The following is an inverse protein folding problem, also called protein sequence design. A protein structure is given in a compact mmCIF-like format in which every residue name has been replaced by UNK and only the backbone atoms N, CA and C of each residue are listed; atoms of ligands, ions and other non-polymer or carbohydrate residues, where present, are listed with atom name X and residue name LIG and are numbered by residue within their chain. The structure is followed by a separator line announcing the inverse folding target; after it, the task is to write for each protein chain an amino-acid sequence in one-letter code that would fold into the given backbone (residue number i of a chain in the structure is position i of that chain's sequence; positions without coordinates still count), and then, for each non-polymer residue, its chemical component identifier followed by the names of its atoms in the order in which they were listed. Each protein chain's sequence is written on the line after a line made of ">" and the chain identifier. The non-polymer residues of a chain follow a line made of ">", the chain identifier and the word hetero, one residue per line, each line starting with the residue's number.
data_IF_398857448825
#
_entry.id   IF_398857448825
#
_cell.length_a   1.000
_cell.length_b   1.000
_cell.length_c   1.000
_cell.angle_alpha   90.00
_cell.angle_beta   90.00
_cell.angle_gamma   90.00
#
_symmetry.space_group_name_H-M   'P 1'
#
loop_
_entity.id
_entity.type
_entity.pdbx_description
1 polymer ?
#
# COMPACT_ATOMS: atom_id res chain seq x y z
N UNK A 1 -28.51 -15.30 18.38
CA UNK A 1 -27.81 -16.03 17.87
C UNK A 1 -28.54 -16.23 16.50
N UNK A 2 -28.58 -15.77 15.51
CA UNK A 2 -29.40 -16.31 14.45
C UNK A 2 -29.90 -17.65 14.20
N UNK A 3 -31.35 -17.73 13.37
CA UNK A 3 -31.82 -19.02 13.50
C UNK A 3 -30.96 -20.02 12.48
N UNK A 4 -30.16 -19.13 11.35
CA UNK A 4 -29.25 -19.28 10.36
C UNK A 4 -28.20 -20.17 11.03
N UNK A 5 -27.65 -19.99 11.93
CA UNK A 5 -26.12 -19.86 12.83
C UNK A 5 -26.93 -21.34 13.55
N UNK A 6 -28.29 -21.62 14.01
CA UNK A 6 -28.49 -22.84 14.31
C UNK A 6 -28.56 -24.10 13.77
N UNK A 7 -29.11 -23.53 12.22
CA UNK A 7 -29.48 -24.59 11.81
C UNK A 7 -27.79 -25.17 10.83
N UNK A 8 -26.75 -24.16 10.92
CA UNK A 8 -25.48 -24.54 10.32
C UNK A 8 -24.76 -25.63 11.03
N UNK A 9 -24.87 -25.10 12.59
CA UNK A 9 -24.56 -25.99 13.54
C UNK A 9 -24.87 -27.26 13.63
N UNK A 10 -26.16 -27.01 13.61
CA UNK A 10 -26.83 -28.47 13.61
C UNK A 10 -26.91 -29.75 12.12
N UNK A 11 -26.56 -28.61 10.83
CA UNK A 11 -26.44 -29.60 10.07
C UNK A 11 -26.02 -30.45 9.77
N UNK A 12 -26.46 -31.67 9.28
CA UNK A 12 -26.29 -32.75 9.04
C UNK A 12 -24.67 -32.65 7.88
N UNK A 13 -24.65 -31.53 6.78
CA UNK A 13 -23.62 -31.37 5.98
C UNK A 13 -22.29 -31.26 7.02
N UNK A 14 -21.33 -31.71 6.55
CA UNK A 14 -19.85 -31.29 7.47
C UNK A 14 -19.27 -30.30 6.68
N UNK A 15 -19.74 -29.57 5.39
CA UNK A 15 -19.08 -28.42 4.79
C UNK A 15 -20.29 -27.01 5.56
N UNK A 16 -21.48 -27.12 6.06
CA UNK A 16 -22.41 -26.23 7.02
C UNK A 16 -21.95 -26.13 8.19
N UNK A 17 -21.42 -27.15 8.57
CA UNK A 17 -20.93 -27.30 10.35
C UNK A 17 -19.40 -27.07 10.25
N UNK A 18 -18.58 -26.51 9.45
CA UNK A 18 -17.31 -26.08 9.32
C UNK A 18 -17.47 -24.60 8.50
N UNK A 19 -18.91 -24.26 8.34
CA UNK A 19 -18.93 -22.85 7.57
C UNK A 19 -19.81 -22.52 9.29
N UNK A 20 -20.11 -22.86 10.00
CA UNK A 20 -20.01 -22.31 11.46
C UNK A 20 -19.23 -22.04 12.42
N UNK A 21 -18.30 -22.94 12.14
CA UNK A 21 -17.22 -22.87 13.23
C UNK A 21 -16.38 -21.45 12.23
N UNK A 22 -16.51 -21.33 10.90
CA UNK A 22 -15.37 -19.90 10.50
C UNK A 22 -16.57 -19.07 10.82
N UNK A 23 -17.94 -18.76 10.99
CA UNK A 23 -18.43 -17.56 11.30
C UNK A 23 -18.43 -17.40 12.83
N UNK A 24 -18.18 -18.53 13.62
CA UNK A 24 -18.07 -17.94 15.21
C UNK A 24 -17.06 -17.46 15.29
N UNK A 25 -15.58 -18.33 14.47
CA UNK A 25 -14.32 -17.70 14.62
C UNK A 25 -14.05 -16.12 14.56
N UNK A 26 -15.12 -15.88 12.92
CA UNK A 26 -14.93 -14.03 12.90
C UNK A 26 -15.53 -13.40 13.80
N UNK A 27 -16.81 -13.71 14.10
CA UNK A 27 -17.23 -13.04 15.20
C UNK A 27 -16.61 -12.95 16.71
N UNK A 28 -15.74 -14.01 16.98
CA UNK A 28 -14.88 -13.49 18.07
C UNK A 28 -13.93 -12.79 17.63
N UNK A 29 -12.99 -12.43 16.37
CA UNK A 29 -12.18 -11.83 16.05
C UNK A 29 -12.57 -10.38 16.16
N UNK A 30 -14.01 -10.09 15.71
CA UNK A 30 -14.62 -8.99 15.84
C UNK A 30 -14.65 -8.35 17.15
N UNK A 31 -15.48 -9.25 17.94
CA UNK A 31 -15.45 -8.85 19.42
C UNK A 31 -14.16 -8.30 20.30
N UNK A 32 -13.20 -9.26 19.94
CA UNK A 32 -11.64 -8.99 20.30
C UNK A 32 -11.15 -7.64 19.60
N UNK A 33 -11.64 -7.08 18.83
CA UNK A 33 -11.42 -6.15 17.82
C UNK A 33 -12.21 -4.37 18.58
N UNK A 34 -13.22 -4.96 19.53
CA UNK A 34 -14.28 -4.16 20.02
C UNK A 34 -15.20 -3.51 19.04
N UNK A 35 -15.02 -4.38 17.82
CA UNK A 35 -16.30 -4.26 16.83
C UNK A 35 -17.81 -5.07 17.18
N UNK A 36 -18.57 -4.75 16.59
CA UNK A 36 -19.60 -5.19 16.49
C UNK A 36 -20.03 -6.54 15.50
N UNK A 37 -19.75 -7.64 15.86
CA UNK A 37 -19.77 -9.25 16.12
C UNK A 37 -20.95 -9.66 15.06
N UNK A 38 -21.73 -9.17 14.24
CA UNK A 38 -22.58 -9.23 13.28
C UNK A 38 -21.81 -9.70 11.66
N UNK A 39 -22.78 -10.76 11.56
CA UNK A 39 -22.70 -11.20 10.32
C UNK A 39 -23.07 -10.54 8.92
N UNK A 40 -23.33 -9.43 9.26
CA UNK A 40 -24.08 -8.83 7.87
C UNK A 40 -25.20 -9.49 7.57
N UNK A 41 -25.39 -9.35 5.82
CA UNK A 41 -25.88 -10.23 5.18
C UNK A 41 -25.94 -11.91 4.63
N UNK A 42 -24.98 -12.81 5.57
CA UNK A 42 -24.25 -13.34 4.96
C UNK A 42 -25.22 -14.92 5.42
N UNK A 43 -26.26 -14.61 7.13
CA UNK A 43 -27.28 -15.17 7.12
C UNK A 43 -28.60 -15.30 6.47
N UNK A 44 -28.49 -14.07 5.87
CA UNK A 44 -30.22 -13.56 4.69
C UNK A 44 -29.52 -14.67 3.60
N UNK A 45 -28.19 -14.82 2.96
CA UNK A 45 -28.01 -15.10 1.60
C UNK A 45 -27.88 -16.57 1.92
N UNK A 46 -27.31 -17.19 3.26
CA UNK A 46 -27.50 -18.57 3.27
C UNK A 46 -28.64 -18.88 3.33
N UNK A 47 -29.68 -18.54 3.96
CA UNK A 47 -30.88 -19.18 3.41
C UNK A 47 -31.65 -18.81 1.85
N UNK A 48 -31.35 -17.90 1.19
CA UNK A 48 -31.96 -17.51 0.28
C UNK A 48 -30.90 -18.50 -1.50
N UNK A 49 -30.05 -19.07 -0.81
CA UNK A 49 -29.26 -19.97 -1.64
C UNK A 49 -28.34 -21.43 -1.42
N UNK A 50 -28.15 -20.99 -0.26
CA UNK A 50 -27.38 -22.20 0.56
C UNK A 50 -25.95 -21.86 0.64
N UNK A 51 -25.22 -23.18 1.47
CA UNK A 51 -23.42 -22.47 1.86
C UNK A 51 -22.92 -22.71 0.32
N UNK A 52 -23.00 -23.59 -0.69
CA UNK A 52 -22.18 -23.38 -2.06
C UNK A 52 -21.73 -22.70 -2.35
N UNK A 53 -23.30 -22.01 -2.72
CA UNK A 53 -23.41 -20.75 -4.05
C UNK A 53 -22.68 -19.52 -3.45
N UNK A 54 -23.03 -19.46 -1.82
CA UNK A 54 -22.95 -18.14 -1.21
C UNK A 54 -21.30 -18.08 -1.02
N UNK A 55 -20.20 -19.61 -0.96
CA UNK A 55 -19.30 -19.38 -0.69
C UNK A 55 -18.42 -19.21 -2.33
N UNK A 56 -19.14 -20.18 -3.03
CA UNK A 56 -18.46 -19.48 -4.51
C UNK A 56 -18.75 -18.29 -4.92
N UNK A 57 -19.72 -17.64 -4.44
CA UNK A 57 -19.86 -16.05 -4.83
C UNK A 57 -18.84 -15.04 -4.49
N UNK A 58 -18.40 -15.56 -3.04
CA UNK A 58 -17.42 -14.66 -2.15
C UNK A 58 -16.33 -14.76 -2.40
N UNK A 59 -15.60 -15.90 -2.87
CA UNK A 59 -14.58 -16.53 -3.51
C UNK A 59 -14.56 -15.83 -4.46
N UNK A 60 -15.27 -16.20 -5.62
CA UNK A 60 -15.27 -15.44 -6.80
C UNK A 60 -15.13 -13.56 -6.75
N UNK A 61 -15.68 -13.04 -6.11
CA UNK A 61 -15.73 -11.73 -6.18
C UNK A 61 -15.34 -10.90 -5.10
N UNK A 62 -14.29 -11.45 -4.42
CA UNK A 62 -13.19 -11.40 -3.21
C UNK A 62 -13.93 -10.23 -2.42
N UNK A 63 -14.66 -11.08 -1.97
CA UNK A 63 -15.41 -10.22 -0.86
C UNK A 63 -14.93 -9.87 0.44
N UNK A 64 -14.80 -8.77 0.78
CA UNK A 64 -14.07 -8.22 1.90
C UNK A 64 -14.89 -8.95 3.07
N UNK A 65 -14.18 -9.03 4.05
CA UNK A 65 -14.78 -9.56 5.66
C UNK A 65 -13.96 -10.77 5.79
N UNK A 66 -13.78 -12.01 5.36
CA UNK A 66 -13.62 -13.12 5.83
C UNK A 66 -12.02 -13.45 5.65
N UNK A 67 -10.91 -12.60 4.69
CA UNK A 67 -9.78 -12.65 4.92
C UNK A 67 -9.02 -11.77 6.01
N UNK A 68 -9.63 -11.93 7.35
CA UNK A 68 -9.20 -11.74 8.30
C UNK A 68 -9.05 -12.49 9.73
N UNK A 69 -9.09 -12.96 9.71
CA UNK A 69 -9.34 -15.12 9.46
C UNK A 69 -8.39 -15.73 9.42
N UNK A 70 -8.07 -16.66 10.93
CA UNK A 70 -6.95 -17.88 10.26
C UNK A 70 -7.29 -18.59 9.12
N UNK A 71 -6.69 -18.38 8.15
CA UNK A 71 -6.13 -19.39 6.83
C UNK A 71 -6.68 -20.78 6.63
N UNK A 72 -6.52 -21.66 7.88
CA UNK A 72 -7.36 -22.51 7.99
C UNK A 72 -8.75 -22.63 8.53
N UNK A 73 -9.64 -21.40 8.82
CA UNK A 73 -10.92 -21.25 9.16
C UNK A 73 -11.51 -19.94 7.72
N UNK A 74 -11.48 -20.18 6.76
CA UNK A 74 -11.80 -18.74 5.59
C UNK A 74 -12.76 -19.81 4.71
N UNK A 75 -13.37 -19.08 3.63
CA UNK A 75 -14.23 -19.76 2.96
C UNK A 75 -12.89 -20.70 1.47
N UNK A 76 -11.90 -20.26 1.62
CA UNK A 76 -10.97 -20.61 0.22
C UNK A 76 -10.81 -21.81 0.88
N UNK A 77 -10.24 -21.93 2.35
CA UNK A 77 -10.04 -23.07 2.86
C UNK A 77 -11.40 -24.46 2.93
N UNK A 78 -12.51 -23.84 3.45
CA UNK A 78 -13.93 -24.61 2.53
C UNK A 78 -13.76 -24.81 1.46
N UNK A 79 -13.09 -24.41 0.35
CA UNK A 79 -12.93 -24.50 -0.96
C UNK A 79 -12.46 -26.17 -1.07
N UNK A 80 -11.30 -25.51 -0.50
CA UNK A 80 -10.09 -26.76 -0.84
C UNK A 80 -10.53 -27.48 -0.12
N UNK A 81 -11.03 -27.81 1.09
CA UNK A 81 -11.19 -29.42 2.24
C UNK A 81 -12.53 -29.71 1.35
N UNK A 82 -13.66 -29.41 0.24
CA UNK A 82 -14.64 -29.58 -0.06
C UNK A 82 -14.57 -29.30 -1.48
N UNK A 83 -13.74 -29.47 -2.14
CA UNK A 83 -13.06 -29.07 -3.33
C UNK A 83 -14.07 -29.65 -4.72
N UNK A 84 -14.78 -31.48 -4.37
CA UNK A 84 -15.48 -31.71 -5.13
C UNK A 84 -17.05 -31.10 -5.19
N UNK A 85 -16.96 -30.20 -4.20
CA UNK A 85 -18.44 -29.15 -4.41
C UNK A 85 -18.25 -28.44 -4.89
N UNK A 86 -17.47 -28.08 -5.50
CA UNK A 86 -17.11 -26.26 -5.76
C UNK A 86 -16.37 -26.83 -7.76
N UNK A 87 -16.41 -25.52 -8.14
CA UNK A 87 -16.57 -25.61 -9.98
C UNK A 87 -14.88 -25.43 -9.58
N UNK A 88 -13.86 -26.02 -10.65
CA UNK A 88 -12.71 -25.82 -10.96
C UNK A 88 -12.46 -24.06 -10.70
N UNK A 89 -13.41 -22.92 -11.41
CA UNK A 89 -12.87 -21.71 -11.43
C UNK A 89 -12.34 -21.01 -10.28
N UNK A 90 -13.75 -21.70 -9.12
CA UNK A 90 -13.76 -21.04 -7.74
C UNK A 90 -12.65 -22.00 -6.90
N UNK A 91 -12.54 -23.35 -7.21
CA UNK A 91 -10.95 -23.84 -6.89
C UNK A 91 -9.52 -22.55 -6.88
N UNK A 92 -9.71 -22.69 -8.19
CA UNK A 92 -8.93 -21.62 -9.10
C UNK A 92 -8.32 -20.60 -8.04
N UNK A 93 -9.57 -19.84 -8.47
CA UNK A 93 -9.50 -18.56 -7.55
C UNK A 93 -9.22 -18.84 -5.99
N UNK A 94 -10.28 -19.57 -5.11
CA UNK A 94 -9.57 -20.18 -3.96
C UNK A 94 -7.73 -20.37 -3.18
N UNK A 95 -7.10 -21.39 -4.61
CA UNK A 95 -5.82 -21.65 -4.52
C UNK A 95 -5.11 -20.40 -4.97
N UNK A 96 -5.67 -19.67 -5.59
CA UNK A 96 -5.23 -18.18 -5.95
C UNK A 96 -5.40 -16.88 -4.87
N UNK A 97 -6.30 -17.01 -3.93
CA UNK A 97 -6.51 -16.23 -3.19
C UNK A 97 -5.75 -16.93 -1.71
N UNK A 98 -5.95 -18.01 -1.28
CA UNK A 98 -5.03 -18.67 -0.77
C UNK A 98 -3.11 -18.47 -1.06
N UNK A 99 -3.01 -18.08 -1.75
CA UNK A 99 -1.80 -18.37 -2.57
C UNK A 99 -1.57 -16.71 -2.28
N UNK A 100 -2.38 -15.71 -2.53
CA UNK A 100 -1.78 -14.40 -2.00
C UNK A 100 -1.85 -13.83 -0.90
N UNK A 101 -2.44 -14.83 0.31
CA UNK A 101 -3.06 -14.41 1.73
C UNK A 101 -2.13 -15.31 2.18
N UNK A 102 -1.22 -16.54 1.58
CA UNK A 102 -0.39 -17.44 2.27
C UNK A 102 1.24 -17.22 1.61
N UNK A 103 1.45 -16.23 0.08
CA UNK A 103 2.59 -16.48 -0.02
C UNK A 103 3.47 -15.57 0.37
N UNK A 104 3.48 -14.81 1.40
CA UNK A 104 4.14 -13.98 2.02
C UNK A 104 4.35 -13.71 3.48
N UNK A 105 3.48 -14.67 4.27
CA UNK A 105 3.63 -14.77 5.99
C UNK A 105 3.33 -16.41 6.07
N UNK A 106 2.64 -17.49 5.35
CA UNK A 106 2.49 -19.16 5.81
C UNK A 106 3.89 -19.82 5.49
N UNK A 107 4.89 -19.11 4.47
CA UNK A 107 5.93 -19.94 4.39
C UNK A 107 6.57 -20.07 5.56
N UNK A 108 6.29 -19.24 6.57
CA UNK A 108 6.83 -19.41 8.01
C UNK A 108 5.97 -19.86 8.71
N UNK A 109 5.67 -20.70 10.01
CA UNK A 109 5.11 -21.17 10.86
C UNK A 109 5.11 -19.64 11.48
N UNK A 110 3.68 -19.91 11.66
CA UNK A 110 2.73 -18.49 13.04
C UNK A 110 3.77 -18.54 14.39
N UNK A 111 4.07 -20.09 14.93
CA UNK A 111 4.75 -20.12 15.96
C UNK A 111 6.66 -19.93 16.04
N UNK A 112 6.85 -19.65 14.89
CA UNK A 112 8.20 -18.89 14.94
C UNK A 112 8.80 -18.00 14.60
N UNK A 113 7.91 -17.04 15.03
CA UNK A 113 7.73 -15.77 15.37
C UNK A 113 7.76 -15.66 16.60
N UNK A 114 9.15 -14.92 17.04
CA UNK A 114 9.23 -14.84 18.66
C UNK A 114 9.74 -13.77 19.35
N UNK A 115 10.16 -12.48 18.12
CA UNK A 115 10.48 -10.91 18.28
C UNK A 115 10.30 -10.35 17.04
N UNK A 116 9.91 -8.60 18.01
CA UNK A 116 9.78 -7.77 17.22
C UNK A 116 10.68 -6.80 17.17
N UNK A 117 11.28 -6.24 16.17
CA UNK A 117 12.42 -5.52 15.97
C UNK A 117 12.02 -4.39 15.46
N UNK A 118 12.21 -3.06 16.07
CA UNK A 118 12.07 -1.97 15.47
C UNK A 118 13.53 -1.00 15.45
N UNK A 119 13.80 -0.65 13.93
CA UNK A 119 14.96 -0.20 14.15
C UNK A 119 14.70 0.82 12.81
N UNK A 120 15.87 1.49 12.36
CA UNK A 120 15.93 1.77 10.96
C UNK A 120 16.98 1.67 9.94
N UNK A 121 16.73 1.70 9.11
CA UNK A 121 17.47 1.01 8.01
C UNK A 121 19.27 0.85 8.19
N UNK A 122 19.19 2.48 8.30
CA UNK A 122 20.50 2.36 8.43
C UNK A 122 21.92 2.13 10.10
N UNK A 123 20.98 1.75 11.12
CA UNK A 123 20.82 1.42 12.80
C UNK A 123 21.12 -0.41 11.66
N UNK A 124 20.44 -1.07 11.54
CA UNK A 124 20.90 -2.07 11.22
C UNK A 124 20.89 -2.49 10.62
N UNK A 125 21.28 -1.88 9.23
CA UNK A 125 22.89 -2.52 8.58
C UNK A 125 23.94 -1.97 8.35
N UNK A 126 24.22 -1.07 9.55
CA UNK A 126 25.33 0.28 9.68
C UNK A 126 25.52 1.26 8.20
N UNK A 127 25.01 1.06 7.36
CA UNK A 127 24.99 1.81 5.58
C UNK A 127 23.88 2.35 5.63
N UNK A 128 23.69 3.83 4.73
CA UNK A 128 22.68 4.24 4.12
C UNK A 128 21.89 3.64 3.22
N UNK A 129 20.47 3.52 2.81
CA UNK A 129 20.01 3.46 0.91
C UNK A 129 19.95 1.78 1.04
N UNK A 130 19.36 1.05 1.86
CA UNK A 130 19.56 -0.55 2.01
C UNK A 130 18.33 -0.54 1.73
N UNK A 131 18.06 -0.93 0.62
CA UNK A 131 16.32 -1.23 0.11
C UNK A 131 16.09 -2.48 1.10
N UNK A 132 14.64 -2.75 1.29
CA UNK A 132 13.86 -3.54 1.85
C UNK A 132 14.10 -4.75 0.51
N UNK A 133 14.71 -5.78 0.38
CA UNK A 133 14.56 -6.48 -0.47
C UNK A 133 15.42 -7.85 -0.36
N UNK A 134 14.73 -9.17 -0.63
CA UNK A 134 15.59 -10.08 -0.14
C UNK A 134 17.37 -10.42 -1.18
N UNK A 135 17.38 -9.52 -1.89
CA UNK A 135 18.81 -9.57 -2.66
C UNK A 135 19.83 -8.70 -2.18
N UNK A 136 19.33 -7.78 -0.89
CA UNK A 136 19.90 -6.90 -0.27
C UNK A 136 20.19 -7.18 0.95
N UNK A 137 19.11 -7.74 1.39
CA UNK A 137 19.41 -8.07 2.84
C UNK A 137 19.74 -9.25 3.53
N UNK A 138 19.15 -10.27 2.78
CA UNK A 138 20.16 -11.90 2.77
C UNK A 138 21.19 -12.04 2.53
N UNK A 139 22.19 -12.70 3.78
CA UNK A 139 23.44 -12.67 3.80
C UNK A 139 24.28 -11.71 4.60
N UNK A 140 23.37 -10.46 4.98
CA UNK A 140 24.16 -9.26 5.48
C UNK A 140 23.95 -9.07 6.99
N UNK A 141 24.90 -9.22 7.63
CA UNK A 141 24.98 -8.67 9.04
C UNK A 141 24.10 -7.96 9.68
N UNK A 142 23.04 -7.86 11.01
CA UNK A 142 22.01 -6.49 11.16
C UNK A 142 22.87 -6.70 12.15
N UNK A 143 22.67 -5.63 12.84
CA UNK A 143 22.99 -4.86 14.16
C UNK A 143 21.84 -4.86 15.18
N UNK A 144 21.57 -5.97 15.87
CA UNK A 144 19.82 -5.84 16.56
C UNK A 144 19.91 -5.09 17.94
N UNK A 145 18.89 -4.33 18.47
CA UNK A 145 18.46 -3.77 19.16
C UNK A 145 19.01 -4.03 20.55
N UNK A 146 19.00 -3.40 21.58
CA UNK A 146 18.96 -4.27 23.15
C UNK A 146 17.20 -4.39 23.69
N UNK A 147 17.32 -5.42 23.89
CA UNK A 147 15.76 -5.39 24.90
C UNK A 147 15.61 -4.68 25.73
N UNK A 148 14.50 -4.02 26.41
CA UNK A 148 14.28 -3.80 27.65
C UNK A 148 14.75 -4.57 28.99
N UNK A 149 14.98 -4.20 29.87
CA UNK A 149 15.95 -4.61 31.11
C UNK A 149 15.30 -5.72 31.45
N UNK A 150 13.46 -5.81 31.25
CA UNK A 150 12.37 -6.44 32.29
C UNK A 150 12.45 -7.92 31.09
N UNK A 151 13.11 -8.22 29.98
CA UNK A 151 13.23 -8.75 28.58
C UNK A 151 14.39 -8.96 28.53
N UNK A 152 15.85 -8.99 29.50
CA UNK A 152 17.05 -9.51 29.50
C UNK A 152 16.76 -10.89 29.08
N UNK A 153 15.70 -11.92 30.01
CA UNK A 153 16.27 -13.37 29.57
C UNK A 153 15.93 -13.81 28.60
N UNK A 154 15.41 -12.94 27.37
CA UNK A 154 15.18 -13.03 26.37
C UNK A 154 16.55 -13.55 25.24
N UNK A 155 17.64 -12.68 25.91
CA UNK A 155 18.72 -12.97 25.19
C UNK A 155 19.39 -13.88 24.66
N UNK A 156 18.97 -15.13 25.65
CA UNK A 156 19.31 -16.61 25.69
C UNK A 156 19.09 -16.99 23.93
N UNK A 157 17.80 -16.56 23.65
CA UNK A 157 17.11 -17.10 22.63
C UNK A 157 17.54 -16.48 21.36
N UNK A 158 17.61 -15.13 21.75
CA UNK A 158 18.72 -14.62 20.29
C UNK A 158 20.19 -15.29 19.69
N UNK A 159 20.49 -15.76 20.71
CA UNK A 159 21.87 -16.70 20.89
C UNK A 159 21.53 -17.90 20.25
N UNK A 160 20.22 -18.32 19.75
CA UNK A 160 20.26 -19.69 19.10
C UNK A 160 19.46 -19.20 17.97
N UNK A 161 19.71 -18.00 17.40
CA UNK A 161 18.65 -17.99 16.04
C UNK A 161 17.16 -17.56 16.22
N UNK A 162 17.05 -17.21 15.84
CA UNK A 162 15.40 -16.62 15.83
C UNK A 162 14.57 -16.00 14.31
N UNK A 163 13.17 -16.37 14.71
CA UNK A 163 12.63 -15.18 13.59
C UNK A 163 11.98 -14.03 13.97
N UNK A 164 11.84 -12.89 13.18
CA UNK A 164 11.24 -11.43 13.78
C UNK A 164 10.49 -10.98 12.87
N UNK A 165 9.23 -10.68 13.76
CA UNK A 165 8.71 -8.97 12.55
C UNK A 165 9.51 -7.95 12.45
N UNK A 166 10.64 -7.25 11.17
CA UNK A 166 10.75 -6.52 11.32
C UNK A 166 10.09 -5.03 11.17
N UNK A 167 9.89 -3.84 11.41
CA UNK A 167 9.74 -2.59 11.62
C UNK A 167 10.03 -1.38 11.82
N UNK A 168 10.57 -0.98 10.33
CA UNK A 168 11.55 0.28 9.90
C UNK A 168 10.94 1.32 10.01
N UNK A 169 11.37 1.97 11.03
CA UNK A 169 10.97 3.31 11.52
C UNK A 169 11.91 4.73 11.24
N UNK A 170 11.15 5.91 10.62
CA UNK A 170 11.96 6.72 9.94
C UNK A 170 12.01 8.15 11.08
N UNK A 171 13.18 7.95 12.15
CA UNK A 171 13.46 8.66 12.09
C UNK A 171 14.55 9.69 11.26
N UNK A 172 13.88 11.13 11.01
CA UNK A 172 13.89 12.09 10.26
C UNK A 172 15.53 12.49 10.44
N UNK A 173 16.83 11.65 11.28
CA UNK A 173 18.09 11.92 10.93
C UNK A 173 18.56 12.39 9.56
N UNK A 174 18.30 11.58 8.25
CA UNK A 174 18.81 11.55 7.55
C UNK A 174 17.55 11.48 6.46
N UNK A 175 16.12 12.20 6.55
CA UNK A 175 15.41 12.42 6.12
C UNK A 175 14.70 11.62 5.03
N UNK A 176 14.68 10.33 5.14
CA UNK A 176 13.93 9.17 4.44
C UNK A 176 13.09 8.48 5.55
N UNK A 177 11.54 8.48 4.76
CA UNK A 177 10.73 7.74 5.67
C UNK A 177 10.62 6.12 5.48
N UNK A 178 10.97 5.58 6.57
CA UNK A 178 10.91 3.82 6.28
C UNK A 178 9.74 3.50 6.74
N UNK A 179 9.42 2.27 6.25
CA UNK A 179 8.10 2.05 5.32
C UNK A 179 7.34 0.94 6.52
N UNK A 180 7.29 1.45 7.92
CA UNK A 180 6.70 0.24 8.61
C UNK A 180 7.18 -1.11 8.78
N UNK A 181 5.80 -2.14 9.44
CA UNK A 181 5.92 -3.33 9.57
C UNK A 181 6.63 -3.46 7.90
N UNK A 182 7.32 -3.80 7.69
CA UNK A 182 8.27 -4.30 6.23
C UNK A 182 8.40 -5.95 5.87
N UNK A 183 8.69 -6.44 7.03
CA UNK A 183 8.97 -8.21 6.59
C UNK A 183 8.77 -9.18 8.04
N UNK A 184 9.29 -10.70 7.64
CA UNK A 184 9.33 -11.58 8.54
C UNK A 184 11.12 -11.79 8.08
N UNK A 185 11.87 -12.16 8.76
CA UNK A 185 13.11 -12.19 8.46
C UNK A 185 13.70 -13.61 9.76
N UNK A 186 14.31 -14.16 9.20
CA UNK A 186 15.07 -15.47 10.09
C UNK A 186 16.46 -14.73 10.13
N UNK A 187 16.98 -14.71 11.45
CA UNK A 187 18.16 -14.17 11.89
C UNK A 187 18.94 -15.72 12.04
N UNK A 188 20.34 -16.19 12.11
CA UNK A 188 21.12 -16.85 12.63
C UNK A 188 21.43 -15.96 13.75
N UNK A 189 22.17 -17.10 14.99
CA UNK A 189 22.51 -16.60 16.28
C UNK A 189 23.47 -15.52 16.28
N UNK A 190 22.80 -14.95 17.09
CA UNK A 190 22.99 -13.59 17.74
C UNK A 190 24.80 -13.57 17.93
N UNK A 191 25.69 -12.80 18.04
CA UNK A 191 27.27 -12.64 18.24
C UNK A 191 27.21 -11.78 19.10
N UNK A 192 28.65 -12.02 19.59
CA UNK A 192 28.79 -10.66 20.97
C UNK A 192 28.16 -9.88 20.82
N UNK A 193 28.64 -8.96 19.21
CA UNK A 193 28.42 -7.78 19.25
C UNK A 193 26.97 -7.46 18.84
N UNK A 194 26.36 -8.04 18.96
CA UNK A 194 24.21 -7.89 19.17
C UNK A 194 24.73 -8.08 17.64
N UNK A 195 25.32 -8.82 16.49
CA UNK A 195 24.97 -8.96 15.08
C UNK A 195 24.63 -10.28 14.83
N UNK A 196 23.52 -10.17 13.76
CA UNK A 196 23.07 -11.73 13.41
C UNK A 196 23.01 -11.47 11.94
N UNK A 197 23.17 -12.68 10.96
CA UNK A 197 22.72 -12.53 10.06
C UNK A 197 21.87 -13.21 9.63
N UNK A 198 21.15 -11.77 8.46
CA UNK A 198 20.17 -12.60 8.03
C UNK A 198 19.93 -13.59 6.84
N UNK A 199 19.28 -14.96 7.15
CA UNK A 199 19.29 -15.86 6.47
C UNK A 199 18.30 -16.09 5.42
N UNK A 200 17.10 -15.79 5.73
CA UNK A 200 16.10 -15.13 4.86
C UNK A 200 15.20 -13.85 5.34
N UNK A 201 14.20 -13.62 4.43
CA UNK A 201 14.14 -12.14 4.95
C UNK A 201 12.51 -12.30 3.66
N UNK A 202 11.27 -11.92 4.05
CA UNK A 202 9.95 -11.99 3.44
C UNK A 202 9.34 -11.01 3.33
N UNK A 203 9.31 -9.97 2.77
CA UNK A 203 8.47 -8.65 2.97
C UNK A 203 7.16 -8.30 2.30
N UNK A 204 6.61 -7.37 3.38
CA UNK A 204 4.87 -7.18 2.77
C UNK A 204 5.36 -6.12 1.64
N UNK A 205 4.28 -6.52 0.91
CA UNK A 205 3.50 -5.92 -0.25
C UNK A 205 1.83 -5.46 -0.10
N UNK A 206 1.68 -4.35 0.08
CA UNK A 206 1.81 -3.26 0.97
C UNK A 206 2.69 -3.22 1.82
N UNK A 207 3.64 -2.78 2.55
CA UNK A 207 3.72 -2.00 4.32
C UNK A 207 2.66 -1.65 5.19
N UNK A 208 2.83 -1.63 6.63
CA UNK A 208 1.70 -0.96 7.47
C UNK A 208 2.84 -0.62 8.31
N UNK A 209 1.83 1.17 8.37
CA UNK A 209 3.23 2.51 8.62
C UNK A 209 1.75 2.72 9.56
N UNK A 210 2.10 4.11 9.80
CA UNK A 210 1.67 4.76 11.32
C UNK A 210 0.05 4.38 11.29
N UNK A 211 -0.55 4.17 10.44
CA UNK A 211 -2.19 3.71 10.76
C UNK A 211 -2.12 2.76 11.00
N UNK A 212 -1.70 1.98 11.99
CA UNK A 212 -1.61 0.87 11.92
C UNK A 212 -1.44 0.66 13.94
N UNK A 213 0.07 1.65 14.60
CA UNK A 213 -0.21 2.73 15.22
C UNK A 213 -1.05 4.03 16.12
N UNK A 214 -1.90 4.52 15.00
CA UNK A 214 -2.87 5.40 15.20
C UNK A 214 -3.63 4.61 15.70
N UNK A 215 -4.65 3.48 15.30
CA UNK A 215 -5.67 2.32 15.78
C UNK A 215 -5.57 2.01 16.88
N UNK A 216 -4.33 1.60 17.24
CA UNK A 216 -4.05 1.15 18.84
C UNK A 216 -3.60 2.35 20.07
N UNK A 217 -3.76 3.73 19.44
CA UNK A 217 -3.28 4.48 20.24
C UNK A 217 -3.77 4.49 21.66
N UNK A 218 -2.83 4.05 23.15
CA UNK A 218 -3.59 4.38 24.07
C UNK A 218 -4.00 3.20 24.80
N UNK A 219 -4.96 1.88 23.78
CA UNK A 219 -5.41 0.88 24.35
C UNK A 219 -5.18 -0.01 25.13
N UNK A 220 -3.57 0.06 25.32
CA UNK A 220 -2.65 -0.84 26.39
C UNK A 220 -1.88 -2.03 25.58
N UNK A 221 -1.99 -2.35 24.59
CA UNK A 221 -1.92 -3.12 23.53
C UNK A 221 -0.33 -3.31 23.63
N UNK A 222 0.25 -4.26 23.06
CA UNK A 222 1.82 -4.44 22.10
C UNK A 222 1.81 -3.26 20.98
N UNK A 223 0.59 -3.18 20.12
CA UNK A 223 1.32 -1.80 19.33
C UNK A 223 1.10 -0.86 19.93
N UNK A 224 0.46 -0.37 21.09
CA UNK A 224 0.19 0.74 21.53
C UNK A 224 1.58 1.07 22.38
N UNK A 225 2.46 0.04 22.75
CA UNK A 225 3.41 0.38 23.52
C UNK A 225 4.99 -0.02 22.42
N UNK A 226 4.81 -0.24 21.47
CA UNK A 226 5.48 -0.24 19.69
C UNK A 226 5.48 1.39 19.72
N UNK A 227 4.39 2.07 19.67
CA UNK A 227 4.40 3.32 19.08
C UNK A 227 4.85 4.37 20.48
N UNK A 228 4.85 4.19 22.05
CA UNK A 228 5.21 5.16 22.50
C UNK A 228 7.02 4.88 22.76
N UNK A 229 7.20 3.50 21.77
CA UNK A 229 8.55 3.77 21.82
C UNK A 229 9.38 4.34 20.89
N UNK A 230 9.74 5.57 21.47
CA UNK A 230 10.89 6.41 20.25
C UNK A 230 12.20 5.82 19.79
N UNK A 231 12.33 4.84 20.39
CA UNK A 231 13.96 4.24 20.21
C UNK A 231 14.15 2.90 19.71
N UNK A 232 15.09 2.85 19.29
CA UNK A 232 15.54 1.22 18.47
C UNK A 232 15.17 -0.14 19.38
N UNK A 233 14.33 -1.13 19.40
CA UNK A 233 14.59 -1.89 20.30
C UNK A 233 13.92 -2.87 19.73
N UNK A 234 14.24 -4.14 20.68
CA UNK A 234 13.48 -5.74 20.21
C UNK A 234 13.01 -6.10 21.16
N UNK A 235 11.50 -6.80 20.92
CA UNK A 235 10.92 -7.37 22.05
C UNK A 235 10.21 -8.51 21.75
N UNK A 236 10.21 -9.77 22.71
CA UNK A 236 9.68 -10.99 22.59
C UNK A 236 7.78 -10.27 22.08
N UNK A 237 7.74 -11.24 21.28
CA UNK A 237 6.05 -11.11 21.10
C UNK A 237 5.71 -12.66 20.98
N UNK A 238 4.27 -12.55 21.76
CA UNK A 238 3.29 -13.34 21.80
C UNK A 238 2.55 -13.57 20.47
N UNK A 239 2.06 -14.83 20.53
CA UNK A 239 1.16 -15.12 19.08
C UNK A 239 0.12 -14.48 18.74
N UNK A 240 -0.55 -14.05 19.63
CA UNK A 240 -2.02 -12.90 19.72
C UNK A 240 -1.21 -11.78 19.18
N UNK A 241 -0.61 -11.36 19.31
CA UNK A 241 0.22 -10.14 19.07
C UNK A 241 0.82 -10.05 17.53
N UNK A 242 1.48 -11.31 17.20
CA UNK A 242 2.01 -11.47 15.89
C UNK A 242 0.55 -11.56 14.68
N UNK A 243 -0.56 -12.15 15.65
CA UNK A 243 -1.79 -12.00 14.82
C UNK A 243 -2.63 -10.78 14.58
N UNK A 244 -2.23 -9.94 15.46
CA UNK A 244 -2.94 -8.68 15.36
C UNK A 244 -2.03 -7.81 14.12
N UNK A 245 -0.46 -7.87 14.17
CA UNK A 245 0.06 -7.42 13.26
C UNK A 245 -0.08 -8.45 11.78
N UNK A 246 -0.44 -9.49 11.61
CA UNK A 246 0.07 -9.77 10.30
C UNK A 246 -2.12 -10.06 9.93
N UNK A 247 -2.58 -9.76 10.39
CA UNK A 247 -3.69 -9.27 10.29
C UNK A 247 -4.08 -7.76 9.49
N UNK A 248 -3.06 -7.17 10.49
CA UNK A 248 -3.38 -5.36 9.67
C UNK A 248 -2.61 -5.29 7.98
N UNK A 249 -1.59 -6.28 7.88
CA UNK A 249 -1.01 -6.60 6.65
C UNK A 249 -2.17 -7.16 5.12
N UNK A 250 -2.88 -8.27 6.21
CA UNK A 250 -4.07 -8.81 5.43
C UNK A 250 -4.88 -7.78 4.54
N UNK A 251 -5.13 -7.35 5.83
CA UNK A 251 -6.66 -6.09 5.86
C UNK A 251 -5.96 -4.89 4.55
N UNK A 252 -4.57 -4.74 4.97
CA UNK A 252 -4.53 -4.00 3.96
C UNK A 252 -4.16 -4.26 2.66
N UNK A 253 -3.24 -5.54 2.23
CA UNK A 253 -3.26 -6.15 0.94
C UNK A 253 -4.37 -6.20 0.08
N UNK A 254 -5.51 -6.78 1.29
CA UNK A 254 -7.02 -6.81 0.48
C UNK A 254 -7.74 -6.05 -0.27
N UNK A 255 -7.19 -4.51 0.74
CA UNK A 255 -7.76 -3.11 0.53
C UNK A 255 -6.90 -2.76 -0.88
N UNK A 256 -5.72 -2.91 -0.97
CA UNK A 256 -5.13 -2.73 -2.36
C UNK A 256 -5.66 -3.39 -3.52
N UNK A 257 -5.77 -5.14 -2.99
CA UNK A 257 -6.79 -5.91 -4.53
C UNK A 257 -7.41 -5.20 -4.87
N UNK A 258 -8.35 -4.84 -4.28
CA UNK A 258 -9.80 -4.77 -4.33
C UNK A 258 -10.15 -3.41 -5.34
N UNK A 259 -8.94 -2.33 -4.99
CA UNK A 259 -9.27 -1.27 -5.58
C UNK A 259 -8.55 -1.01 -6.81
N UNK A 260 -7.47 -1.88 -6.90
CA UNK A 260 -6.71 -2.35 -8.12
C UNK A 260 -7.80 -3.43 -9.45
N UNK A 261 -8.93 -4.21 -8.42
CA UNK A 261 -9.50 -4.62 -9.20
C UNK A 261 -11.02 -3.85 -9.60
N UNK A 262 -11.17 -3.03 -9.25
CA UNK A 262 -12.47 -2.12 -9.29
C UNK A 262 -11.95 -1.19 -10.92
N UNK A 263 -10.79 -0.91 -10.93
CA UNK A 263 -10.43 -0.43 -12.37
C UNK A 263 -11.09 1.35 -12.38
N UNK A 264 -11.65 2.12 -11.43
CA UNK A 264 -12.09 2.94 -11.00
C UNK A 264 -11.74 4.10 -12.03
N UNK A 265 -12.89 4.03 -13.09
CA UNK A 265 -12.90 5.27 -13.93
C UNK A 265 -11.38 6.42 -13.88
N UNK A 266 -10.90 6.81 -14.48
CA UNK A 266 -9.47 7.77 -14.22
C UNK A 266 -10.44 8.86 -14.03
N UNK A 267 -11.60 8.99 -15.06
CA UNK A 267 -12.09 10.47 -15.22
C UNK A 267 -13.33 10.30 -13.25
N UNK A 268 -13.43 9.82 -12.88
CA UNK A 268 -14.07 10.23 -11.83
C UNK A 268 -13.37 10.76 -10.18
N UNK A 269 -13.54 12.10 -10.27
CA UNK A 269 -12.95 11.91 -9.01
C UNK A 269 -13.25 12.24 -7.61
N UNK A 270 -14.29 11.37 -7.51
CA UNK A 270 -15.00 11.16 -6.09
C UNK A 270 -14.02 9.59 -5.59
N UNK A 271 -13.22 9.70 -6.42
CA UNK A 271 -12.39 8.15 -6.05
C UNK A 271 -11.04 8.95 -5.32
N UNK A 272 -10.76 9.77 -4.66
CA UNK A 272 -9.84 10.51 -4.54
C UNK A 272 -10.31 10.89 -3.02
N UNK A 273 -11.07 11.37 -2.76
CA UNK A 273 -11.67 12.27 -1.84
C UNK A 273 -12.54 11.41 -0.60
N UNK A 274 -12.84 10.18 -0.90
CA UNK A 274 -12.97 9.12 -0.15
C UNK A 274 -12.42 8.66 0.24
N UNK A 275 -10.98 8.52 -0.21
CA UNK A 275 -9.65 7.59 0.44
C UNK A 275 -8.99 8.73 1.82
N UNK A 276 -9.82 8.52 2.88
CA UNK A 276 -9.45 8.67 4.48
C UNK A 276 -7.66 7.90 4.55
N UNK A 277 -7.28 8.72 4.53
CA UNK A 277 -5.46 8.98 4.59
C UNK A 277 -4.90 7.68 5.34
N UNK A 278 -4.85 6.90 4.13
CA UNK A 278 -3.57 6.15 3.95
C UNK A 278 -2.80 6.60 2.76
N UNK A 279 -1.50 7.23 3.44
CA UNK A 279 -0.25 7.59 2.44
C UNK A 279 0.00 6.39 1.14
N UNK A 280 -0.29 5.71 1.41
CA UNK A 280 0.65 4.62 0.63
C UNK A 280 -0.78 3.98 -0.05
N UNK A 281 -1.66 3.83 0.01
CA UNK A 281 -3.02 3.36 -0.91
C UNK A 281 -3.16 4.60 -1.85
N UNK A 282 -2.98 5.52 -1.30
CA UNK A 282 -3.13 7.17 -2.20
C UNK A 282 -2.06 7.45 -3.08
N UNK A 283 -0.37 7.32 -2.87
CA UNK A 283 0.49 7.16 -3.35
C UNK A 283 0.23 5.88 -4.97
N UNK A 284 -0.18 4.94 -4.88
CA UNK A 284 -0.39 3.97 -5.82
C UNK A 284 -1.31 4.48 -6.75
N UNK A 285 -2.98 4.77 -6.34
CA UNK A 285 -4.16 5.41 -6.92
C UNK A 285 -3.14 6.44 -7.43
N UNK A 286 -2.55 7.30 -7.04
CA UNK A 286 -2.16 8.91 -7.71
C UNK A 286 -1.66 8.07 -9.17
N UNK A 287 -0.08 7.15 -8.52
CA UNK A 287 0.41 6.87 -10.04
C UNK A 287 -0.60 5.93 -10.84
N UNK A 288 -0.82 5.53 -10.53
CA UNK A 288 -1.83 4.77 -11.70
C UNK A 288 -2.96 5.95 -12.62
N UNK A 289 -3.51 7.14 -11.91
CA UNK A 289 -3.69 8.22 -12.32
C UNK A 289 -2.71 9.22 -13.65
N UNK A 290 -1.89 9.30 -12.95
CA UNK A 290 -0.06 9.96 -13.53
C UNK A 290 -0.39 8.95 -14.80
N UNK A 291 -0.13 7.80 -14.90
CA UNK A 291 0.40 6.76 -15.92
C UNK A 291 -1.09 6.91 -17.14
N UNK A 292 -2.25 6.86 -16.72
CA UNK A 292 -3.24 6.75 -17.34
C UNK A 292 -3.30 8.28 -18.01
N UNK A 293 -3.14 8.91 -17.51
CA UNK A 293 -2.90 11.02 -17.83
C UNK A 293 -1.98 10.87 -18.75
N UNK A 294 -1.25 9.99 -18.39
CA UNK A 294 0.31 10.45 -19.55
C UNK A 294 -0.07 9.62 -20.49
N UNK A 295 -0.75 8.21 -21.16
CA UNK A 295 -0.79 7.55 -21.58
C UNK A 295 -2.26 8.05 -22.55
N UNK A 296 -3.01 8.98 -21.91
CA UNK A 296 -4.34 9.66 -23.02
C UNK A 296 -3.15 10.90 -23.32
N UNK A 297 -2.70 11.17 -23.05
CA UNK A 297 -1.49 12.66 -24.02
C UNK A 297 -1.09 12.17 -24.63
N UNK A 298 -0.58 10.90 -24.66
CA UNK A 298 0.13 10.33 -25.90
C UNK A 298 -0.60 9.50 -26.79
N UNK A 299 -1.65 9.55 -26.26
CA UNK A 299 -2.67 8.78 -27.79
C UNK A 299 -3.21 10.10 -28.20
N UNK A 300 -3.61 11.72 -27.77
CA UNK A 300 -4.16 12.47 -28.07
C UNK A 300 -2.80 13.77 -28.56
N UNK A 301 -1.75 13.56 -28.27
CA UNK A 301 -0.88 14.51 -28.71
C UNK A 301 0.04 14.49 -29.71
N UNK A 302 0.89 14.67 -30.13
CA UNK A 302 1.82 14.88 -31.47
C UNK A 302 3.30 14.84 -30.27
N UNK A 303 3.18 13.22 -30.23
CA UNK A 303 4.30 12.51 -28.99
C UNK A 303 5.70 13.02 -29.38
N UNK A 304 5.68 14.73 -28.81
CA UNK A 304 6.94 15.58 -28.51
C UNK A 304 6.59 16.82 -27.79
N UNK A 305 7.54 16.90 -27.12
CA UNK A 305 7.64 18.48 -25.98
C UNK A 305 7.06 19.16 -26.64
N UNK A 306 5.54 19.85 -26.12
CA UNK A 306 4.72 21.38 -26.42
C UNK A 306 5.77 22.24 -26.75
N UNK A 307 6.76 22.76 -25.93
CA UNK A 307 7.60 23.65 -25.69
C UNK A 307 8.64 23.35 -26.99
N UNK A 308 9.67 22.57 -26.83
CA UNK A 308 10.93 22.26 -27.42
C UNK A 308 11.02 21.17 -28.42
N UNK A 309 9.58 20.88 -29.14
CA UNK A 309 9.34 19.91 -30.10
C UNK A 309 10.57 18.37 -30.02
N UNK A 310 11.16 18.59 -28.90
CA UNK A 310 11.50 16.96 -28.80
C UNK A 310 10.64 15.93 -28.90
N UNK A 311 10.94 14.84 -29.39
CA UNK A 311 10.57 13.47 -29.82
C UNK A 311 10.65 12.39 -28.96
N UNK A 312 11.73 12.67 -28.42
CA UNK A 312 12.54 11.44 -27.65
C UNK A 312 11.26 11.04 -26.33
N UNK A 313 10.47 10.07 -26.51
CA UNK A 313 9.56 10.01 -25.16
C UNK A 313 10.08 9.97 -23.88
N UNK A 314 11.52 8.90 -23.62
CA UNK A 314 12.42 8.79 -22.62
C UNK A 314 12.18 10.38 -21.62
N UNK A 315 12.40 11.04 -21.86
CA UNK A 315 12.69 12.68 -21.63
C UNK A 315 11.27 13.53 -21.65
N UNK A 316 10.09 12.91 -22.32
CA UNK A 316 8.66 13.47 -21.82
C UNK A 316 7.83 13.08 -20.29
N UNK A 317 7.38 14.01 -19.80
CA UNK A 317 6.61 14.05 -18.60
C UNK A 317 5.03 14.64 -19.12
N UNK A 318 4.74 14.16 -18.26
CA UNK A 318 2.58 14.43 -18.72
C UNK A 318 2.56 15.84 -17.13
N UNK A 319 2.82 17.03 -18.12
CA UNK A 319 2.66 18.06 -17.11
C UNK A 319 0.73 18.51 -16.90
N UNK A 320 0.38 18.83 -15.61
CA UNK A 320 -0.67 19.57 -15.79
C UNK A 320 -0.88 21.15 -15.70
N UNK A 321 -1.38 21.88 -16.49
CA UNK A 321 -1.57 23.15 -16.63
C UNK A 321 -1.82 23.83 -15.42
N UNK A 322 -3.22 23.37 -14.47
CA UNK A 322 -3.34 23.61 -13.45
C UNK A 322 -2.90 22.78 -11.70
N UNK A 323 -2.18 22.94 -11.07
CA UNK A 323 -1.60 22.22 -10.32
C UNK A 323 -3.16 21.25 -9.55
N UNK A 324 -2.96 19.99 -9.39
CA UNK A 324 -3.84 19.49 -8.68
C UNK A 324 -4.68 19.36 -7.32
N UNK A 325 -3.83 20.52 -6.59
CA UNK A 325 -4.62 20.79 -5.44
C UNK A 325 -5.56 22.49 -5.67
N UNK A 326 -5.75 22.36 -6.71
CA UNK A 326 -6.94 23.51 -7.11
C UNK A 326 -8.26 23.25 -7.65
N UNK A 327 -9.80 23.71 -6.79
CA UNK A 327 -10.55 22.71 -7.35
C UNK A 327 -11.24 23.17 -8.94
N UNK A 328 -11.09 22.73 -9.41
CA UNK A 328 -11.94 22.55 -10.85
C UNK A 328 -12.67 21.52 -11.28
N UNK A 329 -13.99 21.10 -11.98
CA UNK A 329 -14.33 20.15 -12.88
C UNK A 329 -13.64 19.67 -13.82
N UNK A 330 -12.88 20.22 -14.06
CA UNK A 330 -11.91 20.27 -15.96
C UNK A 330 -10.69 19.28 -15.35
N UNK A 331 -10.10 18.89 -14.24
CA UNK A 331 -8.94 18.59 -13.81
C UNK A 331 -8.06 17.48 -14.17
N UNK A 332 -8.74 16.67 -15.17
CA UNK A 332 -8.16 15.10 -16.20
C UNK A 332 -8.38 15.22 -18.10
N UNK A 333 -8.72 16.32 -17.86
CA UNK A 333 -8.90 16.27 -19.71
C UNK A 333 -7.86 16.81 -20.03
N UNK A 334 -7.75 15.95 -21.05
CA UNK A 334 -6.17 16.21 -22.05
C UNK A 334 -5.71 17.44 -22.25
N UNK A 335 -7.00 18.41 -22.17
CA UNK A 335 -7.00 19.94 -22.76
C UNK A 335 -6.25 20.58 -21.89
N UNK A 336 -6.15 20.09 -20.45
CA UNK A 336 -5.57 20.54 -18.77
C UNK A 336 -4.15 19.99 -18.97
N UNK A 337 -3.53 19.24 -20.23
CA UNK A 337 -2.08 18.31 -19.96
C UNK A 337 -1.47 18.69 -21.14
N UNK A 338 -0.49 18.57 -21.28
CA UNK A 338 0.98 19.29 -21.92
C UNK A 338 1.65 17.86 -21.61
N UNK A 339 2.59 17.56 -22.74
CA UNK A 339 3.82 16.71 -22.91
C UNK A 339 5.01 17.87 -22.78
N UNK A 340 5.46 17.71 -21.33
CA UNK A 340 6.58 18.44 -21.18
C UNK A 340 8.27 17.56 -21.61
N UNK A 341 9.35 18.31 -21.86
CA UNK A 341 10.60 18.10 -21.33
C UNK A 341 10.87 18.30 -20.11
N UNK A 342 11.41 17.22 -19.28
CA UNK A 342 11.45 17.04 -17.73
C UNK A 342 12.33 18.56 -16.74
N UNK A 343 12.95 19.06 -17.63
CA UNK A 343 13.45 20.41 -17.40
C UNK A 343 12.21 21.51 -17.39
N UNK A 344 11.82 21.22 -18.51
CA UNK A 344 10.75 22.26 -19.11
C UNK A 344 9.55 22.26 -18.09
N UNK A 345 8.75 20.97 -17.76
CA UNK A 345 8.05 20.52 -17.48
C UNK A 345 8.56 21.54 -15.43
N UNK A 346 9.37 21.11 -14.80
CA UNK A 346 9.81 22.12 -13.58
C UNK A 346 9.92 23.10 -13.49
N UNK A 347 10.17 24.16 -14.99
CA UNK A 347 10.56 25.25 -15.06
C UNK A 347 8.92 25.53 -14.99
N UNK A 348 7.77 25.14 -15.64
CA UNK A 348 6.33 25.27 -15.70
C UNK A 348 5.93 25.20 -14.26
N UNK A 349 5.83 24.17 -13.65
CA UNK A 349 5.28 23.77 -12.27
C UNK A 349 5.91 25.07 -11.43
N UNK A 350 7.07 25.38 -11.45
CA UNK A 350 7.59 26.33 -10.97
C UNK A 350 7.33 28.04 -10.99
N UNK A 351 6.24 28.29 -12.16
CA UNK A 351 5.95 29.43 -12.99
C UNK A 351 7.10 30.23 -13.30
N UNK A 352 8.47 29.69 -13.68
CA UNK A 352 9.43 30.22 -14.68
C UNK A 352 9.59 30.31 -15.78
N UNK A 353 8.27 29.64 -16.72
CA UNK A 353 8.09 29.35 -17.88
C UNK A 353 6.51 29.49 -18.63
N UNK A 354 5.79 30.15 -18.79
CA UNK A 354 4.69 29.53 -19.32
C UNK A 354 4.31 29.77 -21.00
N UNK A 355 3.00 29.69 -21.11
CA UNK A 355 2.31 30.12 -22.44
C UNK A 355 1.21 30.91 -22.39
N UNK A 356 1.64 31.98 -23.44
CA UNK A 356 0.38 33.09 -23.20
C UNK A 356 -0.62 33.25 -24.06
N UNK A 357 -1.73 32.47 -22.90
CA UNK A 357 -3.02 32.15 -23.36
C UNK A 357 -3.79 32.77 -24.97
N UNK A 358 -3.49 33.74 -25.29
CA UNK A 358 -3.92 34.58 -26.02
C UNK A 358 -3.09 34.23 -27.35
N UNK A 359 -1.57 34.82 -27.56
CA UNK A 359 -0.73 34.13 -28.37
C UNK A 359 -0.10 32.88 -28.49
N UNK A 360 -0.51 32.13 -27.89
CA UNK A 360 -0.01 30.79 -27.53
C UNK A 360 1.92 30.91 -27.37
N UNK A 361 2.14 31.99 -27.71
CA UNK A 361 3.94 32.06 -27.41
C UNK A 361 4.12 31.60 -26.10
N UNK A 362 5.44 31.15 -26.28
CA UNK A 362 6.54 30.91 -24.78
C UNK A 362 6.82 32.41 -24.21
N UNK A 363 6.56 32.09 -22.95
CA UNK A 363 6.86 33.18 -21.90
C UNK A 363 8.27 33.17 -21.08
N UNK A 364 9.63 33.21 -20.31
CA UNK A 364 10.71 33.17 -19.98
C UNK A 364 10.38 33.76 -18.93
N UNK A 365 10.37 33.71 -17.48
CA UNK A 365 10.91 34.73 -16.96
C UNK A 365 11.95 35.50 -16.61
N UNK A 366 12.27 36.76 -16.49
CA UNK A 366 13.28 37.45 -16.07
C UNK A 366 14.58 36.40 -15.39
N UNK A 367 13.95 35.80 -14.38
CA UNK A 367 14.87 34.77 -13.12
C UNK A 367 15.63 33.94 -13.89
N UNK A 368 15.27 33.82 -15.01
CA UNK A 368 16.22 32.91 -15.97
C UNK A 368 17.11 33.55 -16.37
N UNK A 369 18.72 33.51 -16.05
CA UNK A 369 19.49 33.49 -16.82
C UNK A 369 20.36 33.24 -17.76
N UNK A 370 20.09 32.03 -17.71
CA UNK A 370 20.26 30.90 -19.01
C UNK A 370 20.19 31.39 -20.02
N UNK A 371 20.64 31.15 -21.52
CA UNK A 371 20.56 31.75 -22.96
C UNK A 371 19.62 30.60 -23.45
N UNK A 372 20.02 29.09 -23.42
CA UNK A 372 19.03 28.16 -23.38
C UNK A 372 17.76 27.85 -23.38
N UNK A 373 17.53 28.73 -21.81
CA UNK A 373 15.73 28.90 -21.98
C UNK A 373 15.47 29.85 -22.32
N UNK A 374 16.25 31.15 -22.45
CA UNK A 374 15.86 32.05 -22.76
C UNK A 374 15.30 32.22 -24.52
N UNK A 375 16.16 31.02 -25.03
CA UNK A 375 16.07 31.41 -26.76
C UNK A 375 14.87 30.47 -26.66
N UNK A 376 13.82 29.64 -25.53
CA UNK A 376 12.31 29.34 -26.14
C UNK A 376 11.87 29.99 -25.99
N UNK A 377 11.83 31.42 -26.01
CA UNK A 377 10.79 32.88 -25.31
C UNK A 377 10.34 33.04 -26.69
N UNK A 378 9.13 33.15 -26.67
CA UNK A 378 8.29 33.30 -28.48
C UNK A 378 8.25 31.82 -29.19
N UNK A 379 8.74 30.98 -28.86
CA UNK A 379 7.97 29.77 -29.36
C UNK A 379 6.80 29.58 -29.68
N UNK A 380 6.20 29.25 -30.62
CA UNK A 380 4.41 29.42 -30.67
C UNK A 380 4.58 27.51 -30.07
N UNK A 381 3.38 27.30 -29.12
CA UNK A 381 2.45 26.10 -29.27
C UNK A 381 1.46 25.98 -29.70
N UNK A 382 1.62 24.52 -30.60
CA UNK A 382 0.57 24.20 -31.64
C UNK A 382 -1.06 23.55 -30.91
N UNK A 383 -0.40 23.05 -29.83
CA UNK A 383 -1.09 22.21 -28.57
C UNK A 383 -2.48 22.77 -28.86
N UNK A 384 -3.84 21.89 -28.65
CA UNK A 384 -4.66 22.25 -28.29
C UNK A 384 -5.09 22.27 -26.85
N UNK A 385 -5.16 23.44 -26.22
CA UNK A 385 -5.04 23.67 -24.36
C UNK A 385 -6.39 24.60 -24.34
N UNK A 386 -6.64 24.34 -23.31
CA UNK A 386 -7.92 24.81 -22.47
C UNK A 386 -7.40 26.31 -22.03
N UNK A 387 -8.09 27.26 -22.72
CA UNK A 387 -7.62 28.79 -22.69
C UNK A 387 -7.59 29.26 -21.23
N UNK A 388 -8.65 28.55 -20.53
CA UNK A 388 -8.92 28.86 -18.69
C UNK A 388 -7.61 28.73 -18.06
N UNK A 389 -7.13 27.40 -18.58
CA UNK A 389 -6.67 26.36 -17.46
C UNK A 389 -5.00 27.14 -18.05
N UNK A 390 -4.80 27.68 -19.40
CA UNK A 390 -3.43 28.62 -19.00
C UNK A 390 -3.91 29.99 -19.17
N UNK A 391 -4.84 30.47 -19.00
CA UNK A 391 -5.10 31.99 -18.26
C UNK A 391 -3.98 31.78 -16.66
N UNK A 392 -5.06 30.79 -15.93
CA UNK A 392 -4.80 30.81 -14.44
C UNK A 392 -3.21 30.14 -14.62
N UNK A 393 -3.06 29.64 -15.12
CA UNK A 393 -1.23 29.35 -15.16
C UNK A 393 -0.39 30.88 -15.43
N UNK A 394 -0.49 31.42 -16.53
CA UNK A 394 -0.45 32.54 -16.76
C UNK A 394 -0.39 33.69 -15.88
N UNK A 395 -1.43 33.85 -14.82
CA UNK A 395 -1.91 34.88 -14.17
C UNK A 395 -0.65 34.53 -13.05
N UNK A 396 -0.14 33.59 -12.78
CA UNK A 396 0.58 33.18 -11.59
C UNK A 396 2.17 33.21 -11.98
N UNK A 397 2.56 32.77 -13.29
CA UNK A 397 3.38 33.24 -13.66
C UNK A 397 3.97 35.17 -14.03
N UNK A 398 2.93 35.56 -14.00
CA UNK A 398 3.01 36.97 -14.15
C UNK A 398 2.65 37.75 -12.79
N UNK A 399 2.83 37.69 -12.02
CA UNK A 399 2.02 37.67 -10.44
C UNK A 399 3.74 37.13 -9.77
N UNK A 400 4.81 35.90 -10.19
CA UNK A 400 5.90 36.00 -9.91
C UNK A 400 7.17 36.42 -10.74
N UNK A 401 6.85 37.19 -11.66
CA UNK A 401 8.00 37.67 -12.55
C UNK A 401 7.92 39.00 -12.47
N UNK A 402 6.84 39.45 -11.46
CA UNK A 402 6.77 41.14 -11.06
C UNK A 402 7.63 41.63 -10.09
#
# INVERSE_FOLDING_TARGET
>A
MSEVMKALRNSADPLENDLARVYDHWQEVKRSQGQRAGLGYEPRDINASGAVLVISSRVLNASAGFEEVDPDQSYEALVLKYSDRFTPDVIAAAQERLKLGASKVQEFRRQDIQFFVKSSAIDLFGVPGVRPSAESWVGRDAALPELHKENSYADEILSKGFRGLVWLHEQEKDGERGPGLTAVVEFAPMQPDRRARVLDAVFFKPTVGKELLAKHKGDGSFISRIDASRNNRIWPISDTDVDSLLSAVRGKAHQFAQHENQNPDPHEPLNLEKIEDATALRQVVLRRYQSAFRQALLSKRPNRCAITGTSELSVLEAAHIIPYAERFADRDKPENGLLLRSDIHRLFDAYLISINPETKAVEVSGRIASQDYQSLRGKSVTDEISPKSLGFHFENFQNQSS
#
